data_IF_209569182481
#
_entry.id   IF_209569182481
#
_cell.length_a   1.000
_cell.length_b   1.000
_cell.length_c   1.000
_cell.angle_alpha   90.00
_cell.angle_beta   90.00
_cell.angle_gamma   90.00
#
_symmetry.space_group_name_H-M   'P 1'
#
loop_
_entity.id
_entity.type
_entity.pdbx_description
1 polymer ?
#
# COMPACT_ATOMS: atom_id res chain seq x y z
N UNK A 1 27.64 -6.93 -8.98
CA UNK A 1 26.67 -7.25 -7.74
C UNK A 1 25.25 -6.65 -8.65
N UNK A 2 25.05 -6.32 -9.95
CA UNK A 2 23.82 -5.36 -10.50
C UNK A 2 23.03 -6.61 -11.02
N UNK A 3 23.68 -7.82 -11.17
CA UNK A 3 23.17 -9.08 -12.43
C UNK A 3 21.89 -9.87 -11.14
N UNK A 4 21.94 -9.82 -9.95
CA UNK A 4 21.23 -10.70 -9.29
C UNK A 4 19.81 -10.83 -9.20
N UNK A 5 19.17 -9.32 -9.17
CA UNK A 5 17.89 -8.18 -9.02
C UNK A 5 17.31 -9.02 -10.45
N UNK A 6 17.62 -9.57 -11.87
CA UNK A 6 17.12 -9.65 -12.64
C UNK A 6 16.73 -10.80 -12.87
N UNK A 7 17.02 -11.90 -12.10
CA UNK A 7 17.07 -12.93 -11.89
C UNK A 7 15.59 -13.59 -11.17
N UNK A 8 15.04 -12.91 -10.08
CA UNK A 8 13.87 -13.12 -9.33
C UNK A 8 12.81 -13.71 -10.17
N UNK A 9 12.68 -15.12 -10.17
CA UNK A 9 10.95 -15.02 -10.69
C UNK A 9 9.93 -14.68 -10.12
N UNK A 10 9.81 -13.48 -9.15
CA UNK A 10 8.91 -13.17 -8.55
C UNK A 10 8.91 -11.55 -9.14
N UNK A 11 7.45 -10.95 -10.23
CA UNK A 11 7.86 -10.16 -11.32
C UNK A 11 7.61 -8.80 -10.48
N UNK A 12 6.79 -9.20 -8.84
CA UNK A 12 6.57 -7.72 -7.98
C UNK A 12 8.44 -7.31 -7.85
N UNK A 13 9.46 -8.19 -7.98
CA UNK A 13 10.83 -7.31 -7.31
C UNK A 13 11.39 -7.13 -8.67
N UNK A 14 10.78 -7.40 -9.43
CA UNK A 14 11.63 -6.30 -11.05
C UNK A 14 12.15 -5.18 -10.79
N UNK A 15 13.19 -4.93 -11.62
CA UNK A 15 13.79 -3.19 -11.49
C UNK A 15 14.05 -2.98 -10.10
N UNK A 16 13.68 -3.92 -9.22
CA UNK A 16 14.51 -3.35 -7.66
C UNK A 16 15.82 -3.87 -7.60
N UNK A 17 16.43 -3.93 -6.33
CA UNK A 17 17.90 -4.36 -5.77
C UNK A 17 17.47 -5.37 -4.79
N UNK A 18 15.72 -5.93 -4.19
CA UNK A 18 15.94 -7.21 -3.97
C UNK A 18 15.83 -8.08 -4.53
N UNK A 19 16.45 -9.39 -4.28
CA UNK A 19 16.13 -10.38 -4.30
C UNK A 19 14.84 -11.10 -3.92
N UNK A 20 14.38 -11.33 -2.21
CA UNK A 20 13.16 -11.78 -2.00
C UNK A 20 12.50 -10.48 -1.12
N UNK A 21 11.15 -10.51 -0.91
CA UNK A 21 10.50 -10.03 0.11
C UNK A 21 10.51 -10.74 1.58
N UNK A 22 10.89 -9.68 2.64
CA UNK A 22 11.14 -10.03 3.92
C UNK A 22 10.35 -10.87 4.39
N UNK A 23 9.20 -10.67 4.50
CA UNK A 23 7.68 -11.75 4.52
C UNK A 23 7.22 -13.03 3.90
N UNK A 24 7.84 -12.75 3.22
CA UNK A 24 7.86 -14.12 1.94
C UNK A 24 8.31 -15.19 1.84
N UNK A 25 9.88 -15.01 2.73
CA UNK A 25 10.60 -16.62 2.95
C UNK A 25 10.11 -17.33 3.52
N UNK A 26 10.66 -18.67 3.48
CA UNK A 26 9.95 -19.50 3.90
C UNK A 26 11.15 -20.71 4.04
N UNK A 27 10.73 -21.93 4.55
CA UNK A 27 12.30 -22.80 5.23
C UNK A 27 12.48 -23.05 3.64
N UNK A 28 11.77 -23.52 2.53
CA UNK A 28 12.46 -23.93 1.04
C UNK A 28 13.13 -22.80 0.73
N UNK A 29 13.47 -22.14 0.90
CA UNK A 29 14.79 -20.87 0.72
C UNK A 29 15.71 -21.18 1.35
N UNK A 30 15.49 -22.37 2.56
CA UNK A 30 16.79 -22.71 3.17
C UNK A 30 18.33 -22.95 2.49
N UNK A 31 18.89 -22.25 2.68
CA UNK A 31 20.60 -22.29 1.97
C UNK A 31 20.40 -21.32 0.71
N UNK A 32 19.89 -20.65 0.51
CA UNK A 32 19.89 -19.49 -0.70
C UNK A 32 20.51 -18.09 -0.24
N UNK A 33 21.21 -17.61 -0.85
CA UNK A 33 21.76 -15.81 -0.50
C UNK A 33 21.04 -14.99 -1.35
N UNK A 34 20.14 -14.48 -0.42
CA UNK A 34 18.96 -13.23 -0.38
C UNK A 34 19.74 -11.82 -0.40
N UNK A 35 19.15 -10.95 -0.89
CA UNK A 35 19.16 -9.66 -0.89
C UNK A 35 18.24 -8.86 -0.20
N UNK A 36 18.09 -8.38 0.39
CA UNK A 36 16.89 -7.71 1.44
C UNK A 36 16.97 -6.57 1.81
N UNK A 37 15.76 -5.55 1.57
CA UNK A 37 15.70 -4.23 1.55
C UNK A 37 14.48 -3.78 2.91
N UNK A 38 14.62 -3.14 3.82
CA UNK A 38 13.44 -3.12 4.87
C UNK A 38 14.20 -1.61 5.86
N UNK A 39 12.63 -1.82 6.23
CA UNK A 39 13.11 -0.91 7.65
C UNK A 39 13.60 -1.76 8.60
N UNK A 40 14.50 -0.94 10.14
CA UNK A 40 15.12 -2.13 11.38
C UNK A 40 13.32 -1.60 12.16
N UNK A 41 12.77 -2.67 12.29
CA UNK A 41 12.07 -2.68 13.76
C UNK A 41 12.26 -2.70 14.91
N UNK A 42 12.99 -3.65 15.50
CA UNK A 42 14.32 -3.60 16.72
C UNK A 42 15.16 -4.37 16.73
N UNK A 43 16.02 -4.27 17.55
CA UNK A 43 17.13 -5.40 18.00
C UNK A 43 17.20 -6.04 19.22
N UNK A 44 17.80 -6.73 19.24
CA UNK A 44 17.90 -7.63 20.73
C UNK A 44 19.16 -8.35 20.94
N UNK A 45 19.63 -8.36 22.14
CA UNK A 45 20.92 -9.10 22.58
C UNK A 45 22.21 -7.95 21.92
N UNK A 46 21.92 -6.79 22.38
CA UNK A 46 23.36 -6.30 22.14
C UNK A 46 23.45 -6.14 20.16
N UNK A 47 22.42 -6.12 19.58
CA UNK A 47 22.35 -6.21 18.10
C UNK A 47 22.90 -7.52 17.70
N UNK A 48 22.71 -8.23 18.75
CA UNK A 48 23.25 -10.00 17.93
C UNK A 48 21.68 -10.15 16.79
N UNK A 49 20.70 -9.53 17.20
CA UNK A 49 19.25 -9.96 16.23
C UNK A 49 18.88 -8.83 15.71
N UNK A 50 18.77 -8.41 14.72
CA UNK A 50 18.05 -7.20 14.37
C UNK A 50 16.77 -7.89 13.03
N UNK A 51 15.76 -7.25 13.61
CA UNK A 51 14.59 -7.48 13.01
C UNK A 51 14.38 -6.10 12.22
N UNK A 52 14.31 -7.10 10.66
CA UNK A 52 13.99 -5.94 9.45
C UNK A 52 12.50 -5.84 8.97
N UNK A 53 11.79 -5.27 8.71
CA UNK A 53 10.38 -5.36 7.57
C UNK A 53 10.69 -4.65 6.91
N UNK A 54 9.56 -5.08 5.79
CA UNK A 54 9.00 -4.32 4.58
C UNK A 54 7.51 -4.52 4.74
N UNK A 55 7.41 -4.15 3.04
CA UNK A 55 5.73 -4.55 3.00
C UNK A 55 4.95 -6.15 3.02
N UNK A 56 5.59 -6.40 3.23
CA UNK A 56 4.69 -8.14 2.83
C UNK A 56 5.06 -9.10 4.80
N UNK A 57 6.10 -7.99 5.25
CA UNK A 57 6.49 -8.76 7.12
C UNK A 57 7.63 -8.52 7.20
N UNK A 58 8.01 -9.64 8.28
CA UNK A 58 9.13 -9.39 9.13
C UNK A 58 9.87 -10.54 9.04
N UNK A 59 11.51 -10.25 8.80
CA UNK A 59 12.57 -11.25 9.12
C UNK A 59 13.31 -11.27 10.14
N UNK A 60 14.16 -12.15 10.77
CA UNK A 60 15.51 -11.89 11.65
C UNK A 60 16.57 -11.81 10.99
N UNK A 61 17.54 -11.04 11.31
CA UNK A 61 18.55 -11.17 10.84
C UNK A 61 19.56 -11.15 11.96
N UNK A 62 20.38 -12.53 12.06
CA UNK A 62 21.54 -12.93 13.06
C UNK A 62 22.75 -12.79 12.58
N UNK A 63 23.18 -11.81 13.48
CA UNK A 63 24.90 -11.28 12.89
C UNK A 63 25.93 -12.44 13.66
N UNK A 64 26.14 -13.00 12.95
CA UNK A 64 27.54 -13.78 13.17
C UNK A 64 28.18 -13.87 14.21
N UNK A 65 29.05 -14.44 14.61
CA UNK A 65 30.15 -14.50 16.00
C UNK A 65 31.39 -13.77 15.95
N UNK A 66 31.76 -13.04 16.40
CA UNK A 66 33.47 -12.31 16.17
C UNK A 66 34.23 -12.86 14.78
N UNK A 67 34.57 -12.23 14.14
CA UNK A 67 36.01 -12.72 13.22
C UNK A 67 35.04 -13.03 11.49
N UNK A 68 33.82 -13.13 11.53
CA UNK A 68 33.11 -13.85 10.45
C UNK A 68 32.08 -12.40 9.40
N UNK A 69 32.32 -11.34 10.24
CA UNK A 69 31.62 -10.05 9.28
C UNK A 69 32.97 -9.12 9.39
N UNK A 70 33.26 -8.21 8.72
CA UNK A 70 33.91 -7.27 8.25
C UNK A 70 33.55 -6.35 9.54
N UNK A 71 34.76 -5.52 10.05
CA UNK A 71 34.41 -4.11 11.44
C UNK A 71 33.72 -3.67 11.00
N UNK A 72 33.65 -2.54 9.74
CA UNK A 72 32.82 -1.91 9.21
C UNK A 72 31.37 -2.10 9.10
N UNK A 73 30.95 -3.66 9.26
CA UNK A 73 29.41 -4.08 9.76
C UNK A 73 29.15 -4.00 10.79
N UNK A 74 30.10 -4.24 11.38
CA UNK A 74 29.80 -3.69 13.16
C UNK A 74 29.35 -2.47 13.55
N UNK A 75 30.08 -1.61 13.27
CA UNK A 75 29.97 0.21 13.36
C UNK A 75 28.84 0.11 12.79
N UNK A 76 28.55 0.01 11.66
CA UNK A 76 27.36 0.15 11.17
C UNK A 76 26.09 -0.10 12.10
N UNK A 77 26.22 -1.45 12.35
CA UNK A 77 25.00 -2.24 13.23
C UNK A 77 25.44 -1.28 14.83
N UNK A 78 26.27 -0.90 15.40
CA UNK A 78 25.86 -0.13 17.09
C UNK A 78 25.68 1.21 16.22
N UNK A 79 24.73 1.73 15.44
CA UNK A 79 24.67 2.98 14.91
C UNK A 79 23.34 2.65 14.41
N UNK A 80 22.70 1.78 14.20
CA UNK A 80 21.05 1.36 13.43
C UNK A 80 20.48 1.35 14.89
N UNK A 81 19.48 2.71 14.47
CA UNK A 81 18.01 2.72 15.75
C UNK A 81 16.90 2.12 14.55
N UNK A 82 16.02 2.29 15.25
CA UNK A 82 14.68 1.92 15.10
C UNK A 82 14.01 2.53 13.87
N UNK A 83 13.62 1.88 12.88
CA UNK A 83 13.07 2.74 11.76
C UNK A 83 13.99 3.97 10.80
N UNK A 84 15.49 3.10 10.84
CA UNK A 84 16.76 2.91 9.95
C UNK A 84 16.28 1.92 8.63
N UNK A 85 16.47 2.77 7.13
CA UNK A 85 16.24 1.78 6.29
C UNK A 85 18.11 1.13 6.21
N UNK A 86 17.90 -0.23 5.48
CA UNK A 86 18.96 -1.25 5.62
C UNK A 86 18.94 -1.63 4.10
N UNK A 87 19.49 -2.28 3.78
CA UNK A 87 19.62 -3.79 2.86
C UNK A 87 20.70 -4.43 3.70
N UNK A 88 20.26 -5.35 3.55
CA UNK A 88 21.13 -6.74 4.26
C UNK A 88 21.07 -7.81 2.95
N UNK A 89 22.41 -8.56 2.92
CA UNK A 89 22.64 -9.61 2.35
C UNK A 89 23.18 -10.91 3.37
N UNK A 90 22.70 -12.08 3.30
CA UNK A 90 23.25 -12.98 3.48
C UNK A 90 22.60 -14.39 3.34
N UNK A 91 22.69 -15.09 3.99
CA UNK A 91 22.64 -16.71 3.69
C UNK A 91 20.38 -17.18 4.79
N UNK A 92 20.04 -17.91 3.87
CA UNK A 92 18.76 -18.31 4.57
C UNK A 92 19.20 -19.22 5.22
N UNK A 93 19.14 -19.37 6.82
CA UNK A 93 18.96 -20.63 7.65
C UNK A 93 17.69 -20.65 8.38
N UNK A 94 17.94 -22.28 8.68
CA UNK A 94 16.72 -22.73 10.10
C UNK A 94 17.41 -22.12 11.31
N UNK A 95 16.07 -21.56 11.65
CA UNK A 95 16.46 -21.19 13.65
C UNK A 95 16.71 -22.93 14.24
N UNK A 96 17.80 -22.74 15.36
CA UNK A 96 17.66 -24.01 16.15
C UNK A 96 16.64 -24.32 16.55
N UNK A 97 16.48 -25.80 16.90
CA UNK A 97 15.37 -26.29 17.37
C UNK A 97 14.85 -25.73 18.59
N UNK A 98 13.54 -25.99 18.67
CA UNK A 98 13.01 -25.12 20.06
C UNK A 98 12.80 -23.52 20.28
N UNK A 99 13.96 -22.99 19.11
CA UNK A 99 13.95 -21.18 18.45
C UNK A 99 13.05 -20.76 17.45
N UNK A 100 12.05 -21.25 17.45
CA UNK A 100 10.90 -20.75 16.43
C UNK A 100 10.13 -19.90 16.78
N UNK A 101 9.89 -19.00 16.33
CA UNK A 101 9.10 -17.98 16.47
C UNK A 101 7.41 -18.16 16.23
N UNK A 102 6.50 -18.66 16.89
CA UNK A 102 5.49 -18.75 16.27
C UNK A 102 4.06 -18.05 16.13
N UNK A 103 4.66 -16.44 16.05
CA UNK A 103 3.95 -15.25 16.44
C UNK A 103 4.63 -14.39 15.05
N UNK A 104 5.91 -15.01 14.03
CA UNK A 104 6.03 -14.68 13.16
C UNK A 104 5.79 -15.88 11.88
N UNK A 105 5.74 -14.99 10.74
CA UNK A 105 5.24 -15.96 9.69
C UNK A 105 7.02 -16.68 9.01
N UNK A 106 7.77 -16.19 9.17
CA UNK A 106 9.43 -16.60 9.22
C UNK A 106 9.87 -17.21 10.27
N UNK A 107 8.99 -17.04 11.19
CA UNK A 107 9.58 -17.38 12.67
C UNK A 107 10.60 -18.97 12.97
N UNK A 108 10.45 -19.73 12.09
CA UNK A 108 11.29 -21.05 11.48
C UNK A 108 12.42 -20.81 10.74
N UNK A 109 13.03 -19.59 10.55
CA UNK A 109 14.22 -19.22 9.50
C UNK A 109 14.66 -18.02 10.48
N UNK A 110 15.78 -17.43 9.91
CA UNK A 110 16.25 -16.48 9.99
C UNK A 110 17.69 -16.47 8.80
N UNK A 111 18.19 -14.80 8.57
CA UNK A 111 19.00 -14.39 7.99
C UNK A 111 20.67 -14.64 8.64
N UNK A 112 21.46 -15.49 8.18
CA UNK A 112 22.76 -15.00 8.80
C UNK A 112 23.43 -14.22 7.48
N UNK A 113 23.87 -13.32 8.29
CA UNK A 113 23.67 -11.67 7.82
C UNK A 113 25.77 -12.13 7.13
N UNK A 114 26.09 -11.41 5.83
CA UNK A 114 27.07 -11.48 5.55
C UNK A 114 27.43 -10.27 5.60
N UNK A 115 26.90 -9.14 4.91
CA UNK A 115 27.08 -7.96 4.70
C UNK A 115 25.83 -6.46 4.90
N UNK A 116 25.56 -5.68 5.00
CA UNK A 116 24.92 -4.24 5.68
C UNK A 116 25.27 -3.12 5.12
N UNK A 117 24.71 -2.36 4.11
CA UNK A 117 24.95 -0.96 3.73
C UNK A 117 23.58 -0.25 4.16
N UNK A 118 23.88 0.72 4.77
CA UNK A 118 22.93 1.90 5.59
C UNK A 118 22.49 2.63 4.63
N UNK A 119 21.12 2.58 4.40
CA UNK A 119 20.68 3.29 3.24
C UNK A 119 19.98 4.63 3.81
N UNK A 120 19.71 4.69 4.94
CA UNK A 120 19.14 6.21 5.83
C UNK A 120 19.04 6.10 7.13
N UNK A 121 19.71 6.40 8.57
CA UNK A 121 19.90 6.59 9.67
C UNK A 121 18.37 7.14 9.52
N UNK A 122 17.38 6.46 10.51
CA UNK A 122 16.16 7.12 11.43
C UNK A 122 17.29 8.24 12.76
N UNK A 123 16.42 9.32 13.00
CA UNK A 123 16.62 10.06 13.86
C UNK A 123 16.76 9.46 15.18
N UNK A 124 17.22 9.63 15.97
CA UNK A 124 17.35 9.13 17.30
C UNK A 124 15.61 9.74 18.28
N UNK A 125 15.00 11.10 17.72
CA UNK A 125 13.77 10.81 18.80
C UNK A 125 12.83 10.31 17.31
N UNK A 126 12.00 9.43 17.61
CA UNK A 126 11.09 9.53 16.41
C UNK A 126 9.69 9.84 17.48
N UNK A 127 8.70 10.56 16.28
CA UNK A 127 7.49 11.09 17.67
C UNK A 127 6.71 10.28 17.31
N UNK A 128 6.68 8.69 17.02
CA UNK A 128 6.06 7.78 17.75
C UNK A 128 6.57 6.72 16.69
N UNK A 129 6.24 5.38 17.12
CA UNK A 129 6.81 3.80 16.88
C UNK A 129 6.23 2.98 15.74
N UNK A 130 6.08 3.42 14.77
CA UNK A 130 4.68 2.69 13.60
C UNK A 130 4.86 1.09 14.02
N UNK A 131 5.62 0.48 14.16
CA UNK A 131 5.34 -1.18 15.05
C UNK A 131 5.04 -1.14 16.06
N UNK A 132 4.27 -0.50 17.11
CA UNK A 132 4.54 -0.53 18.20
C UNK A 132 2.58 -0.23 18.15
N UNK A 133 2.23 -1.33 18.09
CA UNK A 133 -0.19 -0.96 18.46
C UNK A 133 -0.18 -0.40 19.88
N UNK A 134 0.56 -0.67 20.53
CA UNK A 134 -0.06 0.36 22.39
C UNK A 134 1.02 1.82 22.18
N UNK A 135 1.28 2.42 21.41
CA UNK A 135 1.71 3.87 21.27
C UNK A 135 1.32 4.03 19.92
N UNK A 136 0.31 4.20 19.49
CA UNK A 136 -0.07 4.62 18.42
C UNK A 136 0.16 6.38 17.91
N UNK A 137 0.36 6.76 18.78
CA UNK A 137 0.39 7.89 18.68
C UNK A 137 -0.89 8.99 18.41
N UNK A 138 -1.24 10.33 19.11
CA UNK A 138 -2.69 10.97 18.64
C UNK A 138 -2.61 10.93 17.31
N UNK A 139 -4.18 11.26 17.04
CA UNK A 139 -4.28 11.12 15.16
C UNK A 139 -3.70 12.45 14.91
N UNK A 140 -3.44 13.75 15.53
CA UNK A 140 -3.06 14.78 14.56
C UNK A 140 -1.41 14.67 15.17
N UNK A 141 -0.78 13.98 15.67
CA UNK A 141 0.49 13.61 15.70
C UNK A 141 1.17 12.97 14.04
N UNK A 142 0.33 11.80 13.97
CA UNK A 142 -0.02 10.55 12.53
C UNK A 142 -0.41 11.32 11.69
N UNK A 143 -1.08 12.91 11.40
CA UNK A 143 -1.32 13.36 10.32
C UNK A 143 0.15 14.17 10.13
N UNK A 144 0.33 14.34 11.31
CA UNK A 144 1.61 15.82 10.94
C UNK A 144 3.23 14.70 10.10
N UNK A 145 2.87 13.78 10.79
CA UNK A 145 4.19 12.93 10.14
C UNK A 145 3.62 11.67 9.14
N UNK A 146 2.87 11.69 8.79
CA UNK A 146 2.01 11.03 7.79
C UNK A 146 3.38 10.14 6.89
N UNK A 147 4.45 10.30 6.77
CA UNK A 147 5.32 9.65 6.16
C UNK A 147 5.36 8.20 7.17
N UNK A 148 5.54 8.26 8.59
CA UNK A 148 5.94 7.13 9.27
C UNK A 148 4.31 6.40 9.64
N UNK A 149 3.52 7.36 9.54
CA UNK A 149 2.06 6.70 9.81
C UNK A 149 1.89 5.54 9.02
N UNK A 150 1.94 6.10 7.50
CA UNK A 150 2.04 4.95 6.29
C UNK A 150 2.98 3.93 5.87
N UNK A 151 4.04 3.80 7.06
CA UNK A 151 4.57 2.56 7.72
C UNK A 151 3.91 1.50 7.85
N UNK A 152 3.07 1.98 9.37
CA UNK A 152 1.97 1.31 9.86
C UNK A 152 1.16 -0.13 8.94
N UNK A 153 1.35 -1.71 9.25
CA UNK A 153 0.76 -2.61 8.34
C UNK A 153 -0.58 -1.91 8.42
N UNK A 154 -1.55 -1.52 9.21
CA UNK A 154 -2.77 -1.44 8.81
C UNK A 154 -3.21 -0.75 7.97
N UNK A 155 -2.72 0.44 7.98
CA UNK A 155 -2.77 1.82 6.71
C UNK A 155 -2.21 1.62 5.39
N UNK A 156 -1.25 0.65 5.24
CA UNK A 156 -0.42 -0.27 4.17
C UNK A 156 -2.04 -0.98 3.69
N UNK A 157 -2.41 -1.95 4.23
CA UNK A 157 -3.41 -3.16 3.83
C UNK A 157 -4.87 -2.39 3.90
N UNK A 158 -4.96 -1.48 3.80
CA UNK A 158 -6.04 -0.47 3.83
C UNK A 158 -5.82 0.06 2.81
N UNK A 159 -4.82 0.57 1.84
CA UNK A 159 -4.50 1.40 0.58
C UNK A 159 -4.41 0.15 -0.32
N UNK A 160 -4.11 -1.28 0.01
CA UNK A 160 -3.99 -1.89 -0.89
C UNK A 160 -5.31 -2.51 -1.36
N UNK A 161 -6.13 -2.70 -0.20
CA UNK A 161 -7.24 -3.69 -0.37
C UNK A 161 -8.44 -2.60 -1.26
N UNK A 162 -8.38 -1.25 -0.94
CA UNK A 162 -8.62 -0.13 -1.77
C UNK A 162 -8.26 -0.01 -2.94
N UNK A 163 -7.20 -0.45 -3.57
CA UNK A 163 -6.61 -0.46 -4.58
C UNK A 163 -6.97 -1.98 -5.23
N UNK A 164 -6.95 -2.84 -5.04
CA UNK A 164 -7.49 -4.05 -5.50
C UNK A 164 -9.25 -4.18 -6.08
N UNK A 165 -9.99 -3.37 -4.89
CA UNK A 165 -11.31 -3.01 -5.21
C UNK A 165 -11.66 -2.31 -6.65
N UNK A 166 -11.13 -1.15 -6.33
CA UNK A 166 -10.76 -0.28 -7.39
C UNK A 166 -10.85 -1.18 -8.57
N UNK A 167 -9.60 -1.75 -8.77
CA UNK A 167 -9.09 -2.58 -10.06
C UNK A 167 -10.19 -3.96 -10.54
N UNK A 168 -11.09 -4.52 -9.27
CA UNK A 168 -11.93 -5.93 -9.78
C UNK A 168 -12.75 -5.14 -10.18
N UNK A 169 -13.34 -3.96 -9.61
CA UNK A 169 -14.87 -3.15 -10.06
C UNK A 169 -14.15 -2.79 -11.65
N UNK A 170 -13.17 -2.08 -12.12
CA UNK A 170 -12.35 -1.80 -13.17
C UNK A 170 -12.63 -3.05 -14.56
N UNK A 171 -12.06 -4.05 -13.89
CA UNK A 171 -12.08 -5.32 -14.50
C UNK A 171 -13.42 -5.99 -14.92
N UNK A 172 -14.16 -6.16 -13.80
CA UNK A 172 -15.65 -6.55 -13.92
C UNK A 172 -16.33 -5.31 -14.86
N UNK A 173 -16.56 -4.23 -14.86
CA UNK A 173 -17.00 -3.54 -16.09
C UNK A 173 -16.31 -3.65 -17.35
N UNK A 174 -15.43 -3.68 -17.44
CA UNK A 174 -14.77 -3.71 -18.48
C UNK A 174 -15.24 -5.10 -19.80
N UNK A 175 -15.22 -6.29 -18.83
CA UNK A 175 -15.86 -7.55 -19.16
C UNK A 175 -16.75 -7.71 -19.70
N UNK A 176 -17.49 -6.68 -18.93
CA UNK A 176 -19.13 -6.59 -19.70
C UNK A 176 -19.70 -5.33 -20.40
N UNK A 177 -18.60 -4.77 -21.13
CA UNK A 177 -18.39 -4.08 -22.33
C UNK A 177 -18.59 -2.38 -21.79
N UNK A 178 -18.53 -1.99 -21.00
CA UNK A 178 -18.66 -0.60 -20.25
C UNK A 178 -17.01 -0.04 -20.48
N UNK A 179 -17.11 0.98 -20.93
CA UNK A 179 -15.75 1.52 -21.52
C UNK A 179 -15.19 2.64 -20.23
N UNK A 180 -14.27 2.30 -19.41
CA UNK A 180 -14.14 3.69 -18.49
C UNK A 180 -12.87 5.31 -19.42
N UNK A 181 -13.90 6.59 -19.19
CA UNK A 181 -13.75 7.16 -19.97
C UNK A 181 -13.59 7.94 -18.73
N UNK A 182 -12.18 9.04 -19.21
CA UNK A 182 -11.91 10.08 -18.08
C UNK A 182 -12.34 11.12 -18.80
N UNK A 183 -13.25 12.15 -17.85
CA UNK A 183 -14.04 13.51 -17.65
C UNK A 183 -13.23 14.55 -17.21
N UNK A 184 -13.15 15.73 -17.67
CA UNK A 184 -12.18 16.71 -17.45
C UNK A 184 -12.98 17.29 -15.37
N UNK A 185 -12.10 17.58 -14.68
CA UNK A 185 -12.28 17.80 -13.39
C UNK A 185 -13.10 19.24 -12.90
N UNK A 186 -11.73 20.30 -14.50
CA UNK A 186 -12.10 21.60 -14.19
C UNK A 186 -12.78 22.17 -15.24
N UNK A 187 -13.97 22.44 -14.71
CA UNK A 187 -14.93 22.94 -15.59
C UNK A 187 -15.87 24.28 -15.68
N UNK A 188 -16.44 24.81 -16.31
CA UNK A 188 -17.60 25.80 -16.38
C UNK A 188 -19.00 25.49 -15.37
N UNK A 189 -18.96 25.63 -14.35
CA UNK A 189 -20.15 25.71 -13.57
C UNK A 189 -21.11 24.94 -13.82
N UNK A 190 -21.69 23.55 -13.09
CA UNK A 190 -23.07 22.97 -14.09
C UNK A 190 -23.84 23.44 -12.96
N UNK A 191 -24.98 22.98 -13.44
CA UNK A 191 -26.43 23.48 -12.80
C UNK A 191 -26.65 21.95 -12.00
N UNK A 192 -26.33 22.19 -10.43
CA UNK A 192 -26.35 20.74 -9.74
C UNK A 192 -26.83 21.73 -8.38
N UNK A 193 -27.21 20.50 -7.18
CA UNK A 193 -27.62 21.10 -6.12
C UNK A 193 -26.31 21.26 -4.97
N UNK A 194 -24.96 20.73 -5.23
CA UNK A 194 -24.46 21.14 -4.23
C UNK A 194 -23.57 22.35 -4.58
N UNK A 195 -22.81 22.77 -3.02
CA UNK A 195 -21.96 24.07 -3.89
C UNK A 195 -20.68 23.76 -4.33
N UNK A 196 -20.14 24.50 -5.56
CA UNK A 196 -18.67 24.18 -6.34
C UNK A 196 -17.66 24.76 -5.77
N UNK A 197 -16.48 24.20 -5.40
CA UNK A 197 -15.50 24.89 -5.38
C UNK A 197 -14.74 25.78 -6.78
N UNK A 198 -14.50 26.90 -6.62
CA UNK A 198 -14.16 28.10 -7.67
C UNK A 198 -12.74 27.94 -7.59
N UNK A 199 -12.40 28.06 -9.21
CA UNK A 199 -10.87 28.13 -9.46
C UNK A 199 -10.54 29.62 -9.87
N UNK A 200 -9.52 30.62 -9.56
CA UNK A 200 -9.60 31.25 -10.31
C UNK A 200 -8.58 30.98 -11.33
N UNK A 201 -8.73 31.32 -12.62
CA UNK A 201 -7.72 31.41 -14.05
C UNK A 201 -6.82 32.82 -14.45
N UNK A 202 -6.28 32.50 -15.23
CA UNK A 202 -5.48 33.79 -15.81
C UNK A 202 -6.19 34.98 -16.29
N UNK A 203 -7.11 34.61 -16.81
CA UNK A 203 -8.01 35.76 -17.29
C UNK A 203 -8.69 36.51 -16.24
N UNK A 204 -8.45 37.75 -15.92
CA UNK A 204 -9.55 38.24 -14.84
C UNK A 204 -11.06 38.22 -14.94
N UNK A 205 -11.59 37.80 -14.19
CA UNK A 205 -13.06 37.68 -13.90
C UNK A 205 -13.46 36.53 -14.32
N UNK A 206 -12.36 35.58 -14.76
CA UNK A 206 -13.03 34.21 -15.47
C UNK A 206 -12.53 33.00 -14.83
N UNK A 207 -13.24 32.41 -14.07
CA UNK A 207 -13.79 30.90 -13.53
C UNK A 207 -13.69 29.95 -13.71
N UNK A 208 -13.01 28.58 -13.19
CA UNK A 208 -13.36 27.36 -13.51
C UNK A 208 -14.07 27.19 -12.35
N UNK A 209 -14.59 26.15 -12.91
CA UNK A 209 -15.17 25.32 -11.35
C UNK A 209 -14.87 23.57 -11.16
N UNK A 210 -14.27 23.18 -9.71
CA UNK A 210 -14.34 21.52 -9.46
C UNK A 210 -15.92 21.26 -9.64
N UNK A 211 -15.74 19.83 -10.59
CA UNK A 211 -16.96 19.34 -10.95
C UNK A 211 -17.48 18.71 -10.06
N UNK A 212 -18.81 18.71 -9.93
CA UNK A 212 -19.33 18.02 -8.50
C UNK A 212 -19.60 16.38 -8.50
N UNK A 213 -19.45 16.27 -9.93
CA UNK A 213 -19.67 14.52 -10.31
C UNK A 213 -19.84 14.47 -12.24
N UNK A 214 -19.77 13.60 -13.18
CA UNK A 214 -19.14 13.96 -14.58
C UNK A 214 -20.87 13.48 -15.07
N UNK A 215 -21.47 14.65 -14.48
CA UNK A 215 -22.92 13.91 -14.85
C UNK A 215 -23.37 14.48 -16.37
N UNK A 216 -22.88 15.69 -16.65
CA UNK A 216 -22.77 16.40 -17.85
C UNK A 216 -22.23 15.34 -19.11
N UNK A 217 -21.19 15.05 -18.76
CA UNK A 217 -20.13 14.29 -19.40
C UNK A 217 -20.85 13.09 -20.19
N UNK A 218 -20.82 12.18 -19.12
CA UNK A 218 -21.78 11.15 -18.93
C UNK A 218 -23.30 10.82 -20.06
N UNK A 219 -23.49 11.51 -19.87
CA UNK A 219 -25.18 12.06 -20.42
C UNK A 219 -24.89 12.54 -21.97
N UNK A 220 -23.42 12.98 -22.42
CA UNK A 220 -23.00 13.30 -22.98
C UNK A 220 -22.73 12.05 -24.13
N UNK A 221 -22.21 11.58 -23.47
CA UNK A 221 -21.53 10.21 -24.37
C UNK A 221 -22.58 9.13 -24.94
N UNK A 222 -23.48 9.56 -23.54
CA UNK A 222 -25.31 8.03 -23.93
C UNK A 222 -25.56 8.91 -25.45
N UNK A 223 -25.51 10.33 -25.41
CA UNK A 223 -26.15 10.75 -26.87
C UNK A 223 -25.33 10.63 -27.97
N UNK A 224 -24.06 10.92 -27.50
CA UNK A 224 -22.72 10.38 -28.63
C UNK A 224 -22.71 8.94 -29.24
N UNK A 225 -23.64 8.44 -28.40
CA UNK A 225 -23.71 6.60 -28.92
C UNK A 225 -22.77 5.67 -28.16
N UNK A 226 -22.66 6.11 -26.70
CA UNK A 226 -21.97 4.88 -26.30
C UNK A 226 -22.68 4.49 -25.30
N UNK A 227 -22.86 3.14 -25.42
CA UNK A 227 -24.54 2.10 -24.57
C UNK A 227 -23.84 2.19 -23.16
N UNK A 228 -22.12 2.27 -22.75
CA UNK A 228 -21.64 1.81 -21.37
C UNK A 228 -20.70 2.49 -20.82
N UNK A 229 -20.76 3.45 -20.03
CA UNK A 229 -19.98 4.36 -19.95
C UNK A 229 -19.93 3.88 -17.84
N UNK A 230 -18.55 4.39 -17.48
CA UNK A 230 -17.99 4.40 -16.02
C UNK A 230 -16.76 4.82 -16.15
N UNK A 231 -16.69 5.50 -15.12
CA UNK A 231 -15.73 6.26 -14.98
C UNK A 231 -15.05 6.02 -13.02
N UNK A 232 -14.17 6.19 -12.53
CA UNK A 232 -13.58 6.17 -11.37
C UNK A 232 -13.21 7.42 -10.53
N UNK A 233 -14.19 8.43 -10.63
CA UNK A 233 -14.44 9.42 -10.73
C UNK A 233 -13.82 10.30 -9.38
N UNK A 234 -13.16 11.40 -9.35
CA UNK A 234 -12.88 12.88 -8.21
C UNK A 234 -14.08 13.65 -9.08
N UNK A 235 -14.73 13.23 -7.97
CA UNK A 235 -15.84 14.44 -7.47
C UNK A 235 -15.56 15.86 -6.18
N UNK A 236 -16.25 16.52 -6.10
CA UNK A 236 -16.05 17.89 -5.57
C UNK A 236 -17.13 18.80 -4.73
N UNK A 237 -17.22 18.54 -3.56
CA UNK A 237 -18.49 19.44 -3.00
C UNK A 237 -18.64 20.22 -1.75
N UNK A 238 -18.73 21.63 -2.32
CA UNK A 238 -18.43 22.52 -1.05
C UNK A 238 -19.31 22.74 0.19
N UNK A 239 -19.65 21.54 1.06
CA UNK A 239 -21.02 21.34 2.14
C UNK A 239 -20.01 21.01 3.11
N UNK A 240 -21.06 20.72 4.10
CA UNK A 240 -20.57 21.00 5.19
C UNK A 240 -19.98 19.90 5.67
N UNK A 241 -18.72 20.15 6.54
CA UNK A 241 -18.02 18.69 6.95
C UNK A 241 -18.61 18.35 7.66
N UNK A 242 -18.92 16.85 7.44
CA UNK A 242 -19.39 15.53 8.38
C UNK A 242 -18.59 14.78 8.72
N UNK A 243 -18.29 14.02 9.71
CA UNK A 243 -16.90 12.27 9.91
C UNK A 243 -17.23 11.65 8.61
N UNK A 244 -17.94 11.56 7.62
CA UNK A 244 -18.25 10.39 6.64
C UNK A 244 -18.83 11.49 6.03
N UNK A 245 -18.29 12.79 5.79
CA UNK A 245 -18.28 13.38 4.12
C UNK A 245 -17.32 14.32 3.93
N UNK A 246 -16.22 14.26 2.68
CA UNK A 246 -15.01 14.94 2.33
C UNK A 246 -15.39 16.04 1.22
N UNK A 247 -14.85 17.14 1.69
CA UNK A 247 -15.03 18.03 -0.10
C UNK A 247 -14.48 17.52 -1.34
N UNK A 248 -13.42 16.48 -0.99
CA UNK A 248 -13.03 15.45 -2.28
C UNK A 248 -12.89 14.15 -1.92
N UNK A 249 -13.74 13.44 -2.71
CA UNK A 249 -14.05 11.83 -2.91
C UNK A 249 -14.00 11.49 -4.35
N UNK A 250 -14.23 9.91 -3.63
CA UNK A 250 -14.22 9.29 -5.35
C UNK A 250 -15.22 8.35 -5.32
N UNK A 251 -15.76 8.61 -6.66
CA UNK A 251 -17.35 7.72 -7.08
C UNK A 251 -16.83 6.52 -8.06
N UNK A 252 -17.36 5.93 -8.22
CA UNK A 252 -17.47 4.94 -9.05
C UNK A 252 -18.88 5.25 -9.98
N UNK A 253 -18.65 5.78 -10.84
CA UNK A 253 -19.49 6.55 -11.74
C UNK A 253 -19.90 5.84 -12.88
N UNK A 254 -21.36 5.21 -12.95
CA UNK A 254 -21.78 4.61 -14.06
C UNK A 254 -23.11 5.22 -14.83
N UNK A 255 -22.99 4.60 -16.07
CA UNK A 255 -24.15 5.54 -16.93
C UNK A 255 -24.35 4.44 -18.03
N UNK A 256 -25.68 3.98 -18.51
CA UNK A 256 -25.37 3.01 -19.39
C UNK A 256 -27.53 3.19 -19.93
N UNK A 257 -27.24 3.70 -21.56
CA UNK A 257 -27.99 3.44 -22.44
C UNK A 257 -28.93 1.74 -22.18
N UNK A 258 -30.34 2.37 -23.03
CA UNK A 258 -30.79 1.44 -23.68
C UNK A 258 -31.29 0.36 -22.62
N UNK A 259 -31.43 0.64 -21.23
CA UNK A 259 -31.92 0.02 -19.58
C UNK A 259 -32.75 0.68 -19.33
N UNK A 260 -33.75 -0.20 -18.12
CA UNK A 260 -34.41 0.28 -17.14
C UNK A 260 -33.61 -0.14 -16.19
N UNK A 261 -34.96 0.15 -14.86
CA UNK A 261 -34.09 0.29 -13.53
C UNK A 261 -33.88 -1.12 -12.96
N UNK A 262 -34.44 -2.34 -13.31
CA UNK A 262 -34.02 -3.89 -13.06
C UNK A 262 -32.88 -4.32 -13.79
N UNK A 263 -32.35 -3.27 -14.77
CA UNK A 263 -30.55 -3.69 -15.32
C UNK A 263 -29.98 -3.26 -14.51
N UNK A 264 -30.44 -1.66 -14.41
CA UNK A 264 -28.98 -1.76 -13.43
C UNK A 264 -28.80 -1.82 -11.56
N UNK A 265 -30.15 -2.67 -11.44
CA UNK A 265 -30.10 -3.20 -10.34
C UNK A 265 -28.98 -4.13 -10.16
N UNK A 266 -29.53 -5.14 -11.03
CA UNK A 266 -29.05 -6.05 -11.43
C UNK A 266 -27.20 -6.26 -11.59
N UNK A 267 -27.01 -5.21 -12.16
CA UNK A 267 -25.43 -5.01 -12.73
C UNK A 267 -24.92 -4.22 -11.42
N UNK A 268 -25.47 -3.70 -10.44
CA UNK A 268 -24.75 -3.31 -9.24
C UNK A 268 -24.75 -4.59 -8.04
N UNK A 269 -26.10 -5.31 -8.26
CA UNK A 269 -25.64 -6.68 -7.55
C UNK A 269 -24.64 -7.94 -7.75
N UNK A 270 -24.70 -7.94 -9.11
CA UNK A 270 -23.56 -8.81 -9.93
C UNK A 270 -22.07 -8.11 -9.21
N UNK A 271 -21.93 -6.90 -9.51
CA UNK A 271 -20.58 -6.33 -9.63
C UNK A 271 -20.47 -6.34 -8.15
N UNK A 272 -21.36 -5.94 -7.06
CA UNK A 272 -20.98 -6.61 -5.79
C UNK A 272 -20.82 -7.47 -4.94
N UNK A 273 -21.44 -8.59 -5.79
CA UNK A 273 -21.10 -9.75 -5.09
C UNK A 273 -19.58 -10.58 -5.94
N UNK A 274 -19.11 -10.05 -7.52
CA UNK A 274 -18.03 -10.22 -7.47
C UNK A 274 -17.10 -9.95 -6.66
N UNK A 275 -16.71 -8.28 -6.13
CA UNK A 275 -16.11 -8.08 -5.70
C UNK A 275 -15.80 -7.75 -4.43
N UNK A 276 -16.68 -8.35 -3.62
CA UNK A 276 -17.28 -7.85 -1.99
C UNK A 276 -16.23 -9.54 -1.18
N UNK A 277 -16.52 -10.82 -2.03
CA UNK A 277 -15.82 -12.33 -1.60
C UNK A 277 -14.10 -12.01 -1.60
N UNK A 278 -13.66 -11.20 -2.16
CA UNK A 278 -12.05 -10.66 -2.79
C UNK A 278 -11.51 -9.69 -1.32
N UNK A 279 -12.41 -8.98 -0.89
CA UNK A 279 -12.07 -8.18 0.17
C UNK A 279 -12.08 -8.90 1.39
N UNK A 280 -13.47 -9.82 1.75
CA UNK A 280 -13.81 -10.87 2.74
C UNK A 280 -12.43 -11.83 3.08
N UNK A 281 -11.96 -12.14 2.11
CA UNK A 281 -10.60 -13.25 2.39
C UNK A 281 -8.75 -12.52 2.19
N UNK A 282 -8.91 -11.65 2.09
CA UNK A 282 -7.86 -10.21 2.05
C UNK A 282 -7.80 -9.99 3.33
N UNK A 283 -8.78 -9.87 4.12
CA UNK A 283 -9.16 -9.53 5.66
C UNK A 283 -8.63 -10.81 6.61
N UNK A 284 -9.45 -11.91 6.34
CA UNK A 284 -9.00 -13.45 6.64
C UNK A 284 -7.15 -14.06 6.95
N UNK A 285 -7.08 -13.81 5.95
CA UNK A 285 -5.03 -13.88 5.75
C UNK A 285 -4.38 -12.90 6.61
N UNK A 286 -5.31 -11.81 6.91
CA UNK A 286 -4.54 -10.66 8.19
C UNK A 286 -4.46 -10.74 9.64
N UNK A 287 -5.56 -12.08 9.87
CA UNK A 287 -5.88 -11.90 11.10
C UNK A 287 -5.18 -12.95 12.04
N UNK A 288 -4.11 -13.68 11.25
CA UNK A 288 -3.67 -14.71 11.82
C UNK A 288 -2.15 -14.38 13.26
N UNK A 289 -2.37 -12.69 12.82
CA UNK A 289 -1.69 -12.35 13.68
C UNK A 289 -1.73 -11.58 15.40
N UNK A 290 -3.11 -11.78 15.52
CA UNK A 290 -3.36 -11.54 16.69
C UNK A 290 -4.10 -12.37 17.64
N UNK A 291 -3.27 -12.58 18.52
CA UNK A 291 -3.50 -13.39 19.86
C UNK A 291 -1.84 -13.07 20.97
#
# INVERSE_FOLDING_TARGET
MRLLSYLTNDRSLRWTSRTHWCGKLTVENIGEHVQLAGWVQYSRLDNKFILIRDATGIIQLLIPEEGKIAHDVKEILMKIGPESSINATGKVVGRPTGQSNPNMDTGSIEIELESVDFVNPAIKSLPFLPSRDTNEGKEPLRMKYRSLDLRRQNLQNNLRVRSKVIMDMRKFLCDHGFVDIETPTLFRRTPGGAREFIVPTRLRGKFYSLVQSPQQFKQMLMVGGFDKYFQVARCYRDEGSKPNRQPEFTQLDIEMAWCDRQGIQQCIEELLLNVLPNIVDSKSSSKTGER
#
